data_IF_508485934752
#
_entry.id   IF_508485934752
#
_cell.length_a   1.000
_cell.length_b   1.000
_cell.length_c   1.000
_cell.angle_alpha   90.00
_cell.angle_beta   90.00
_cell.angle_gamma   90.00
#
_symmetry.space_group_name_H-M   'P 1'
#
loop_
_entity.id
_entity.type
_entity.pdbx_description
1 polymer ?
#
# COMPACT_ATOMS: atom_id res chain seq x y z
N UNK A 1 -3.45 -6.28 12.53
CA UNK A 1 -2.97 -6.34 11.25
C UNK A 1 -4.23 -6.73 10.49
N UNK A 2 -4.24 -5.33 9.84
CA UNK A 2 -5.10 -5.53 8.62
C UNK A 2 -4.81 -5.44 7.46
N UNK A 3 -5.79 -6.60 6.10
CA UNK A 3 -5.07 -6.80 5.20
C UNK A 3 -5.38 -5.52 3.97
N UNK A 4 -4.10 -6.29 2.58
CA UNK A 4 -4.99 -5.32 1.59
C UNK A 4 -6.13 -5.74 1.21
N UNK A 5 -6.78 -5.05 0.42
CA UNK A 5 -8.40 -5.35 0.03
C UNK A 5 -8.65 -4.52 -1.25
N UNK A 6 -9.26 -5.01 -2.04
CA UNK A 6 -9.60 -4.52 -3.49
C UNK A 6 -11.20 -4.13 -3.46
N UNK A 7 -11.93 -3.22 -3.61
CA UNK A 7 -13.50 -4.11 -3.77
C UNK A 7 -13.56 -2.65 -4.51
N UNK A 8 -14.84 -2.63 -5.69
CA UNK A 8 -15.49 -1.77 -6.43
C UNK A 8 -15.95 -0.08 -6.12
N UNK A 9 -16.35 -0.20 -4.65
CA UNK A 9 -16.79 0.52 -4.09
C UNK A 9 -16.25 1.72 -3.45
N UNK A 10 -14.64 1.20 -3.26
CA UNK A 10 -13.73 2.11 -2.55
C UNK A 10 -12.83 2.12 -3.43
N UNK A 11 -12.31 3.88 -3.70
CA UNK A 11 -11.21 3.97 -4.27
C UNK A 11 -11.26 3.29 -5.63
N UNK A 12 -12.36 3.08 -6.30
CA UNK A 12 -12.54 2.65 -7.69
C UNK A 12 -12.02 0.96 -7.95
N UNK A 13 -12.11 0.40 -7.07
CA UNK A 13 -11.51 -0.99 -7.05
C UNK A 13 -9.65 -0.85 -6.47
N UNK A 14 -9.02 0.12 -6.70
CA UNK A 14 -7.75 0.09 -6.31
C UNK A 14 -7.23 -0.67 -4.74
N UNK A 15 -6.18 -1.23 -4.75
CA UNK A 15 -5.63 -1.57 -2.95
C UNK A 15 -5.65 -0.54 -2.44
N UNK A 16 -6.07 -0.72 -1.01
CA UNK A 16 -6.29 0.08 0.08
C UNK A 16 -6.07 -0.35 1.30
N UNK A 17 -5.37 -0.42 2.19
CA UNK A 17 -5.21 -0.76 3.53
C UNK A 17 -7.12 -1.14 4.04
N UNK A 18 -7.11 -2.78 4.34
CA UNK A 18 -8.50 -2.65 4.74
C UNK A 18 -9.43 -1.70 5.73
N UNK A 19 -10.49 -1.37 5.96
CA UNK A 19 -11.42 -0.76 6.54
C UNK A 19 -10.73 1.03 6.37
N UNK A 20 -9.95 1.05 5.37
CA UNK A 20 -9.79 2.73 5.08
C UNK A 20 -9.78 2.97 3.64
N UNK A 21 -9.73 4.04 3.38
CA UNK A 21 -9.20 4.87 1.97
C UNK A 21 -8.05 5.39 1.78
N UNK A 22 -7.08 4.56 2.21
CA UNK A 22 -5.41 4.24 2.32
C UNK A 22 -5.18 4.05 1.22
N UNK A 23 -4.54 4.09 -0.03
CA UNK A 23 -4.07 3.24 -1.18
C UNK A 23 -2.85 2.55 -0.89
N UNK A 24 -2.86 1.44 -1.38
CA UNK A 24 -1.25 0.75 -1.01
C UNK A 24 -0.50 2.10 -1.96
N UNK A 25 -0.89 2.10 -2.95
CA UNK A 25 0.37 2.89 -4.10
C UNK A 25 0.59 4.16 -3.61
N UNK A 26 -0.05 4.89 -2.71
CA UNK A 26 0.92 6.01 -2.46
C UNK A 26 1.21 5.66 -1.02
N UNK A 27 1.49 4.72 -0.03
CA UNK A 27 1.76 4.02 1.11
C UNK A 27 3.68 3.55 -0.14
N UNK A 28 3.22 3.33 -0.78
CA UNK A 28 4.21 2.82 -1.84
C UNK A 28 5.13 3.83 -2.54
N UNK A 29 4.86 4.73 -2.77
CA UNK A 29 5.38 5.57 -3.36
C UNK A 29 5.82 6.97 -2.44
N UNK A 30 5.78 6.91 -1.03
CA UNK A 30 5.68 7.33 0.09
C UNK A 30 7.30 7.05 0.82
N UNK A 31 7.53 5.60 0.59
CA UNK A 31 8.19 4.88 1.09
C UNK A 31 9.55 4.67 -0.38
N UNK A 32 9.18 4.35 -1.58
CA UNK A 32 9.82 4.28 -2.50
C UNK A 32 10.67 6.13 -3.14
N UNK A 33 9.53 6.96 -3.35
CA UNK A 33 10.02 7.98 -4.15
C UNK A 33 10.00 8.92 -3.07
N UNK A 34 9.98 9.18 -1.59
CA UNK A 34 10.08 10.35 -0.65
C UNK A 34 11.38 9.20 0.39
N UNK A 35 11.26 8.27 0.29
CA UNK A 35 12.72 7.92 0.86
C UNK A 35 11.87 7.84 2.62
N UNK A 36 10.55 8.05 2.89
CA UNK A 36 10.31 8.02 4.43
C UNK A 36 9.86 6.40 4.52
N UNK A 37 10.46 6.13 5.98
CA UNK A 37 10.07 5.10 6.84
C UNK A 37 8.70 4.85 7.19
N UNK A 38 8.91 3.56 7.33
CA UNK A 38 7.11 3.01 7.73
C UNK A 38 6.67 3.43 8.88
N UNK A 39 7.30 4.26 9.81
CA UNK A 39 7.17 4.56 11.52
C UNK A 39 6.36 6.45 10.90
N UNK A 40 7.40 7.10 9.68
CA UNK A 40 6.97 8.24 9.38
C UNK A 40 6.19 8.40 8.73
N UNK A 41 5.63 7.61 7.63
CA UNK A 41 4.54 7.40 7.18
C UNK A 41 3.21 6.87 7.63
N UNK A 42 3.17 6.10 9.15
CA UNK A 42 2.52 5.55 9.95
C UNK A 42 1.93 6.71 10.66
N UNK A 43 2.80 7.95 11.26
CA UNK A 43 2.55 9.40 11.50
C UNK A 43 2.03 10.04 10.72
N UNK A 44 1.51 9.67 9.82
CA UNK A 44 1.05 10.61 8.84
C UNK A 44 -0.37 10.15 8.76
N UNK A 45 -0.88 8.95 8.94
CA UNK A 45 -2.37 8.34 9.38
C UNK A 45 -2.66 7.59 10.51
N UNK A 46 -3.29 8.19 11.30
CA UNK A 46 -3.55 7.97 12.69
C UNK A 46 -4.29 6.70 12.82
N UNK A 47 -4.83 6.23 11.69
CA UNK A 47 -5.67 4.82 11.57
C UNK A 47 -5.29 3.60 10.98
N UNK A 48 -3.64 3.91 10.62
CA UNK A 48 -2.72 2.89 9.94
C UNK A 48 -1.64 2.71 11.15
N UNK A 49 -1.27 1.29 10.51
CA UNK A 49 0.19 1.00 11.84
C UNK A 49 0.98 0.90 10.81
N UNK A 50 2.49 1.30 11.60
CA UNK A 50 3.87 0.64 10.55
C UNK A 50 3.60 -0.62 9.78
N UNK A 51 3.28 -1.80 10.48
CA UNK A 51 3.31 -2.59 9.65
C UNK A 51 1.89 -3.13 8.55
N UNK A 52 1.11 -2.00 8.87
CA UNK A 52 -0.06 -1.52 7.64
C UNK A 52 0.78 -1.25 6.62
N UNK A 53 1.32 -0.34 6.84
CA UNK A 53 2.40 0.43 5.49
C UNK A 53 3.28 -0.84 4.92
N UNK A 54 4.53 -1.40 5.58
CA UNK A 54 4.90 -2.85 5.10
C UNK A 54 3.88 -3.70 4.53
N UNK A 55 3.35 -4.13 4.86
CA UNK A 55 2.50 -4.74 4.23
C UNK A 55 1.38 -3.96 2.97
N UNK A 56 1.90 -2.92 2.70
CA UNK A 56 0.97 -2.08 1.28
C UNK A 56 2.13 -2.23 0.48
N UNK A 57 3.56 -1.94 0.61
CA UNK A 57 4.77 -1.92 0.49
C UNK A 57 4.72 -2.89 -0.45
N UNK A 58 4.86 -4.20 0.44
CA UNK A 58 5.22 -5.47 -0.08
C UNK A 58 4.09 -6.16 -1.01
N UNK A 59 2.98 -5.59 -0.65
CA UNK A 59 1.89 -6.11 -2.13
C UNK A 59 2.26 -5.53 -3.31
N UNK A 60 2.25 -3.89 -3.03
CA UNK A 60 3.23 -3.29 -4.10
C UNK A 60 4.28 -3.87 -4.99
N UNK A 61 4.93 -4.50 -4.35
CA UNK A 61 6.58 -4.94 -5.27
C UNK A 61 5.87 -6.05 -5.26
N UNK A 62 5.06 -7.17 -5.20
CA UNK A 62 4.67 -8.55 -5.54
C UNK A 62 4.23 -8.36 -6.91
N UNK A 63 3.02 -7.16 -6.74
CA UNK A 63 2.46 -7.00 -8.28
C UNK A 63 2.93 -6.23 -9.18
N UNK A 64 4.22 -5.50 -8.97
CA UNK A 64 5.27 -4.89 -10.01
C UNK A 64 6.46 -5.69 -10.45
N UNK A 65 6.44 -7.44 -9.67
CA UNK A 65 7.28 -8.26 -10.45
C UNK A 65 6.47 -9.42 -11.49
N UNK A 66 5.24 -8.82 -10.93
CA UNK A 66 3.96 -10.13 -11.51
C UNK A 66 3.75 -9.20 -13.10
N UNK A 67 3.73 -8.32 -13.12
CA UNK A 67 3.64 -6.88 -14.46
C UNK A 67 5.15 -7.61 -14.92
N UNK A 68 5.88 -7.28 -14.59
CA UNK A 68 7.34 -7.43 -14.93
C UNK A 68 7.96 -8.59 -15.96
N UNK A 69 7.00 -9.47 -14.95
CA UNK A 69 7.04 -10.99 -15.68
C UNK A 69 6.04 -11.52 -16.69
N UNK A 70 4.95 -10.65 -16.93
CA UNK A 70 4.02 -10.86 -17.88
C UNK A 70 4.11 -10.46 -18.60
N UNK A 71 5.20 -9.75 -19.18
CA UNK A 71 6.22 -9.22 -20.19
C UNK A 71 6.93 -9.67 -20.87
N UNK A 72 7.63 -10.59 -20.46
CA UNK A 72 9.16 -11.16 -20.73
C UNK A 72 8.69 -12.60 -21.38
#
# INVERSE_FOLDING_TARGET
MTGIVETEDTLHGKPRVQGTRIGAKTLYELYTLRDMSFEEIAEQYPSITPKDVETAVEYMEEQDKDKAAAIA
#
